data_IF_851285871465
#
_entry.id   IF_851285871465
#
_cell.length_a   1.000
_cell.length_b   1.000
_cell.length_c   1.000
_cell.angle_alpha   90.00
_cell.angle_beta   90.00
_cell.angle_gamma   90.00
#
_symmetry.space_group_name_H-M   'P 1'
#
loop_
_entity.id
_entity.type
_entity.pdbx_description
1 polymer ?
#
# COMPACT_ATOMS: atom_id res chain seq x y z
N UNK A 1 -20.45 0.79 -19.66
CA UNK A 1 -19.31 -0.08 -20.34
C UNK A 1 -18.90 -0.30 -21.94
N UNK A 2 -17.78 -0.75 -22.12
CA UNK A 2 -17.12 -0.81 -23.53
C UNK A 2 -16.48 -2.43 -23.54
N UNK A 3 -16.63 -2.34 -24.68
CA UNK A 3 -15.87 -3.92 -24.94
C UNK A 3 -14.87 -3.90 -26.07
N UNK A 4 -13.61 -4.45 -25.89
CA UNK A 4 -12.34 -4.08 -26.71
C UNK A 4 -12.16 -5.82 -27.12
N UNK A 5 -12.10 -5.95 -28.88
CA UNK A 5 -11.39 -7.69 -29.29
C UNK A 5 -10.14 -6.97 -29.38
N UNK A 6 -9.32 -7.71 -28.88
CA UNK A 6 -7.90 -7.75 -29.18
C UNK A 6 -7.02 -8.90 -29.10
N UNK A 7 -6.50 -9.59 -30.17
CA UNK A 7 -6.17 -10.71 -30.30
C UNK A 7 -7.17 -11.88 -30.11
N UNK A 8 -6.87 -12.72 -29.18
CA UNK A 8 -7.85 -14.08 -28.58
C UNK A 8 -8.57 -14.02 -27.58
N UNK A 9 -8.56 -12.55 -27.03
CA UNK A 9 -9.32 -11.97 -25.93
C UNK A 9 -10.43 -10.75 -25.86
N UNK A 10 -11.51 -11.35 -24.85
CA UNK A 10 -12.46 -9.85 -24.97
C UNK A 10 -12.10 -9.01 -23.49
N UNK A 11 -11.90 -8.02 -23.83
CA UNK A 11 -11.50 -7.07 -22.66
C UNK A 11 -13.00 -6.28 -22.65
N UNK A 12 -13.63 -6.45 -21.59
CA UNK A 12 -14.76 -5.09 -20.66
C UNK A 12 -14.61 -4.81 -19.70
N UNK A 13 -14.48 -3.34 -20.23
CA UNK A 13 -14.14 -1.88 -19.26
C UNK A 13 -15.44 -1.41 -18.45
N UNK A 14 -15.35 -1.32 -17.57
CA UNK A 14 -16.76 -0.68 -16.48
C UNK A 14 -15.95 0.59 -15.73
N UNK A 15 -16.16 1.75 -16.28
CA UNK A 15 -16.41 2.77 -14.98
C UNK A 15 -17.32 3.24 -14.86
N UNK A 16 -16.72 4.50 -13.97
CA UNK A 16 -18.13 5.16 -12.79
C UNK A 16 -17.35 6.10 -12.45
N UNK A 17 -17.66 7.25 -12.51
CA UNK A 17 -17.19 8.46 -11.37
C UNK A 17 -18.21 9.40 -11.57
N UNK A 18 -18.50 9.90 -9.91
CA UNK A 18 -19.30 10.76 -9.55
C UNK A 18 -18.66 11.93 -8.96
N UNK A 19 -18.74 12.87 -9.48
CA UNK A 19 -18.16 14.36 -9.10
C UNK A 19 -18.82 14.67 -7.33
N UNK A 20 -20.32 14.66 -7.30
CA UNK A 20 -21.17 14.54 -6.20
C UNK A 20 -22.26 13.42 -6.24
N UNK A 21 -21.56 12.57 -5.19
CA UNK A 21 -22.45 11.12 -4.82
C UNK A 21 -22.25 10.97 -3.06
N UNK A 22 -23.00 9.48 -2.98
CA UNK A 22 -22.95 9.66 -1.53
C UNK A 22 -21.80 8.09 -2.14
N UNK A 23 -21.41 7.73 -0.67
CA UNK A 23 -20.47 6.79 -0.67
C UNK A 23 -21.02 5.55 -1.13
N UNK A 24 -19.81 4.60 -1.92
CA UNK A 24 -20.78 3.70 -2.96
C UNK A 24 -21.92 3.58 -3.74
N UNK A 25 -21.97 4.53 -4.22
CA UNK A 25 -22.70 5.24 -5.56
C UNK A 25 -22.10 4.18 -6.69
N UNK A 26 -20.82 4.76 -6.71
CA UNK A 26 -20.06 4.15 -7.89
C UNK A 26 -19.74 3.06 -8.12
N UNK A 27 -19.45 1.89 -7.14
CA UNK A 27 -19.60 0.93 -6.52
C UNK A 27 -21.00 0.08 -7.02
N UNK A 28 -21.92 0.83 -6.52
CA UNK A 28 -23.40 0.08 -7.07
C UNK A 28 -23.47 0.18 -8.30
N UNK A 29 -23.16 1.27 -9.25
CA UNK A 29 -23.49 1.49 -10.24
C UNK A 29 -22.52 0.62 -11.13
N UNK A 30 -21.00 0.15 -11.16
CA UNK A 30 -20.60 -0.95 -11.41
C UNK A 30 -21.22 -2.04 -11.29
N UNK A 31 -21.46 -2.44 -10.14
CA UNK A 31 -21.91 -4.07 -9.74
C UNK A 31 -23.35 -3.81 -10.50
N UNK A 32 -24.59 -2.62 -11.34
CA UNK A 32 -25.43 -3.17 -11.70
C UNK A 32 -25.02 -3.09 -13.58
N UNK A 33 -24.16 -2.25 -13.85
CA UNK A 33 -22.90 -2.21 -15.14
C UNK A 33 -22.41 -3.72 -15.58
N UNK A 34 -22.14 -4.33 -14.65
CA UNK A 34 -21.23 -6.06 -14.60
C UNK A 34 -22.57 -7.08 -14.67
N UNK A 35 -23.74 -6.74 -13.92
CA UNK A 35 -24.73 -7.81 -13.84
C UNK A 35 -25.53 -7.66 -14.77
N UNK A 36 -26.04 -6.68 -15.60
CA UNK A 36 -26.70 -6.25 -16.60
C UNK A 36 -25.68 -6.68 -18.16
N UNK A 37 -24.62 -7.11 -17.97
CA UNK A 37 -24.02 -7.08 -19.29
C UNK A 37 -24.17 -8.44 -19.87
N UNK A 38 -24.86 -8.80 -20.89
CA UNK A 38 -25.34 -10.02 -20.99
C UNK A 38 -24.36 -10.85 -22.00
N UNK A 39 -23.08 -9.91 -22.40
CA UNK A 39 -22.24 -10.68 -23.54
C UNK A 39 -20.85 -11.13 -22.34
N UNK A 40 -20.70 -10.27 -21.21
CA UNK A 40 -20.03 -10.56 -20.31
C UNK A 40 -20.40 -11.94 -19.50
N UNK A 41 -21.51 -11.78 -19.66
CA UNK A 41 -21.86 -13.10 -18.77
C UNK A 41 -22.00 -14.45 -19.57
N UNK A 42 -22.27 -14.34 -21.05
CA UNK A 42 -21.79 -15.19 -21.98
C UNK A 42 -20.28 -16.00 -21.78
N UNK A 43 -19.43 -14.39 -22.25
CA UNK A 43 -18.11 -14.95 -22.28
C UNK A 43 -17.55 -15.80 -20.55
N UNK A 44 -18.13 -15.56 -19.48
CA UNK A 44 -17.83 -16.31 -18.45
C UNK A 44 -18.30 -17.68 -18.25
N UNK A 45 -19.71 -17.92 -19.21
CA UNK A 45 -20.24 -19.08 -19.60
C UNK A 45 -19.23 -19.76 -20.45
N UNK A 46 -18.57 -19.81 -21.30
CA UNK A 46 -17.71 -20.26 -22.37
C UNK A 46 -17.09 -21.49 -21.59
N UNK A 47 -17.07 -22.94 -22.15
CA UNK A 47 -16.07 -23.74 -21.73
C UNK A 47 -14.29 -23.41 -21.55
N UNK A 48 -13.84 -23.50 -20.54
CA UNK A 48 -12.72 -23.23 -20.46
C UNK A 48 -12.30 -21.91 -20.38
N UNK A 49 -13.01 -20.68 -20.18
CA UNK A 49 -12.83 -19.09 -20.32
C UNK A 49 -12.12 -19.13 -18.71
N UNK A 50 -10.59 -18.46 -19.44
CA UNK A 50 -9.83 -17.76 -18.08
C UNK A 50 -10.44 -16.39 -17.76
N UNK A 51 -10.22 -15.88 -16.79
CA UNK A 51 -10.07 -14.51 -16.77
C UNK A 51 -9.30 -13.98 -15.79
N UNK A 52 -9.01 -12.37 -16.39
CA UNK A 52 -8.32 -11.72 -15.28
C UNK A 52 -8.71 -10.38 -15.06
N UNK A 53 -9.01 -9.90 -13.60
CA UNK A 53 -9.36 -9.21 -13.76
C UNK A 53 -8.94 -7.65 -13.03
N UNK A 54 -8.63 -6.37 -13.41
CA UNK A 54 -7.88 -5.46 -12.74
C UNK A 54 -9.10 -4.39 -12.37
N UNK A 55 -9.17 -4.19 -10.85
CA UNK A 55 -10.24 -3.27 -10.36
C UNK A 55 -9.18 -2.13 -9.61
N UNK A 56 -9.90 -0.87 -9.73
CA UNK A 56 -9.57 0.26 -8.50
C UNK A 56 -10.40 1.17 -8.13
N UNK A 57 -10.31 1.45 -7.05
CA UNK A 57 -10.73 2.50 -6.66
C UNK A 57 -9.77 3.87 -6.15
N UNK A 58 -10.23 4.99 -6.87
CA UNK A 58 -9.29 6.00 -7.20
C UNK A 58 -9.69 7.02 -6.01
N UNK A 59 -8.89 7.92 -5.72
CA UNK A 59 -8.14 8.91 -4.71
C UNK A 59 -7.89 9.90 -5.49
N UNK A 60 -8.20 11.15 -6.30
CA UNK A 60 -7.66 11.42 -7.55
C UNK A 60 -6.50 12.63 -6.48
N UNK A 61 -5.32 12.47 -6.92
CA UNK A 61 -4.56 13.50 -7.09
C UNK A 61 -4.12 14.25 -8.03
N UNK A 62 -3.64 13.53 -9.43
CA UNK A 62 -3.66 14.04 -10.44
C UNK A 62 -4.58 14.31 -11.35
N UNK A 63 -5.01 15.00 -12.02
CA UNK A 63 -6.16 15.00 -13.13
C UNK A 63 -7.74 15.37 -12.42
N UNK A 64 -9.01 15.78 -13.29
CA UNK A 64 -10.24 15.70 -13.00
C UNK A 64 -10.75 14.38 -12.29
N UNK A 65 -11.89 14.58 -11.63
CA UNK A 65 -12.47 13.80 -11.23
C UNK A 65 -13.75 13.15 -12.79
N UNK A 66 -13.51 12.65 -12.89
CA UNK A 66 -14.22 12.46 -14.71
C UNK A 66 -13.91 10.97 -15.75
N UNK A 67 -14.75 10.31 -15.64
CA UNK A 67 -15.02 8.79 -16.40
C UNK A 67 -13.45 8.72 -17.13
N UNK A 68 -13.21 9.27 -18.21
CA UNK A 68 -12.24 8.81 -18.85
C UNK A 68 -10.94 9.16 -18.03
N UNK A 69 -10.68 9.83 -16.65
CA UNK A 69 -9.74 9.74 -16.13
C UNK A 69 -9.67 8.21 -14.74
N UNK A 70 -10.68 7.92 -15.10
CA UNK A 70 -10.87 6.98 -13.95
C UNK A 70 -9.97 5.32 -14.56
N UNK A 71 -9.31 4.48 -13.96
CA UNK A 71 -8.88 3.27 -13.95
C UNK A 71 -9.36 2.55 -13.94
N UNK A 72 -9.42 1.16 -15.04
CA UNK A 72 -8.25 1.24 -15.29
C UNK A 72 -8.12 2.58 -16.58
N UNK A 73 -6.61 2.33 -17.49
CA UNK A 73 -6.70 2.90 -18.73
C UNK A 73 -5.88 2.28 -19.49
N UNK A 74 -6.15 1.91 -20.86
CA UNK A 74 -5.65 1.34 -22.03
C UNK A 74 -4.71 2.12 -22.42
N UNK A 75 -4.06 1.10 -23.51
CA UNK A 75 -3.00 1.70 -24.23
C UNK A 75 -3.05 2.65 -25.88
N UNK A 76 -4.53 2.63 -26.10
CA UNK A 76 -4.90 3.68 -27.30
C UNK A 76 -4.84 5.45 -27.06
N UNK A 77 -4.01 5.51 -28.09
CA UNK A 77 -3.77 6.64 -28.21
C UNK A 77 -5.13 7.32 -29.45
N UNK A 78 -4.52 8.69 -29.79
CA UNK A 78 -5.40 8.96 -30.16
C UNK A 78 -5.62 8.49 -31.50
N UNK A 79 -6.50 8.37 -32.73
CA UNK A 79 -6.78 7.89 -34.01
C UNK A 79 -5.89 7.62 -34.41
N UNK A 80 -5.31 6.46 -34.64
CA UNK A 80 -3.94 5.31 -35.18
C UNK A 80 -4.27 5.51 -36.87
N UNK A 81 -3.77 6.52 -37.27
CA UNK A 81 -3.44 6.02 -39.01
C UNK A 81 -2.43 5.42 -39.26
N UNK A 82 -3.11 3.90 -39.69
CA UNK A 82 -2.66 3.18 -40.32
C UNK A 82 -1.42 2.53 -39.79
N UNK A 83 -1.14 2.30 -38.61
CA UNK A 83 0.51 2.08 -38.13
C UNK A 83 0.03 0.32 -37.65
N UNK A 84 1.57 -0.75 -37.66
CA UNK A 84 1.13 -1.66 -36.50
C UNK A 84 1.07 -1.33 -36.00
N UNK A 85 -0.13 -2.55 -35.69
CA UNK A 85 -0.96 -3.06 -34.07
C UNK A 85 -0.88 -2.59 -32.50
N UNK A 86 0.06 -1.99 -32.07
CA UNK A 86 0.27 -2.04 -30.58
C UNK A 86 -0.44 -2.75 -29.56
N UNK A 87 0.11 -3.39 -29.20
CA UNK A 87 -0.61 -4.27 -28.05
C UNK A 87 -1.77 -3.18 -27.47
N UNK A 88 -2.83 -4.27 -27.06
CA UNK A 88 -3.77 -3.81 -25.71
C UNK A 88 -3.63 -3.75 -24.81
N UNK A 89 -2.95 -3.16 -23.99
CA UNK A 89 -2.80 -3.19 -22.48
C UNK A 89 -3.62 -2.08 -21.41
N UNK A 90 -3.86 -3.09 -20.56
CA UNK A 90 -4.77 -1.96 -19.55
C UNK A 90 -4.00 -1.69 -18.04
N UNK A 91 -4.25 -0.55 -17.77
CA UNK A 91 -3.16 -0.58 -16.13
C UNK A 91 -3.87 0.47 -15.29
N UNK A 92 -3.44 0.08 -13.87
CA UNK A 92 -4.26 1.06 -12.91
C UNK A 92 -3.11 1.49 -12.07
N UNK A 93 -2.75 2.45 -11.53
CA UNK A 93 -1.79 3.31 -10.39
C UNK A 93 -2.59 3.10 -9.47
N UNK A 94 -1.85 2.99 -8.33
CA UNK A 94 -1.90 3.67 -7.17
C UNK A 94 -0.21 4.46 -6.82
N UNK A 95 -0.33 5.80 -6.27
CA UNK A 95 0.79 6.45 -6.12
C UNK A 95 0.64 7.38 -7.36
N UNK A 96 2.17 7.88 -7.67
CA UNK A 96 2.19 9.00 -8.52
C UNK A 96 2.85 8.95 -9.51
N UNK A 97 2.97 8.92 -10.70
CA UNK A 97 4.45 9.06 -11.84
C UNK A 97 4.38 10.68 -12.25
N UNK A 98 5.64 11.09 -10.96
CA UNK A 98 5.56 12.61 -11.03
C UNK A 98 6.46 13.41 -12.44
N UNK A 99 7.01 12.62 -12.83
CA UNK A 99 7.79 12.94 -14.53
C UNK A 99 6.79 12.35 -15.79
N UNK A 100 5.17 12.57 -15.60
CA UNK A 100 4.45 11.99 -16.68
C UNK A 100 4.81 13.05 -17.49
N UNK A 101 4.65 13.93 -17.29
CA UNK A 101 4.33 15.24 -18.25
C UNK A 101 5.73 14.90 -19.27
N UNK A 102 6.55 15.03 -18.79
CA UNK A 102 7.93 15.26 -19.39
C UNK A 102 8.35 13.69 -20.27
N UNK A 103 7.81 12.59 -20.08
CA UNK A 103 7.55 11.57 -20.42
C UNK A 103 6.93 11.31 -21.58
N UNK A 104 5.18 12.04 -21.53
CA UNK A 104 4.28 12.68 -22.41
C UNK A 104 5.22 13.42 -23.55
N UNK A 105 6.01 14.14 -23.46
CA UNK A 105 7.03 15.17 -24.37
C UNK A 105 7.86 14.22 -24.94
N UNK A 106 8.65 13.57 -24.24
CA UNK A 106 9.78 13.01 -24.62
C UNK A 106 9.80 11.46 -25.75
N UNK A 107 8.54 11.17 -25.12
CA UNK A 107 7.97 9.86 -26.59
C UNK A 107 6.96 10.32 -27.01
N UNK A 108 6.55 11.73 -27.46
CA UNK A 108 5.89 12.22 -28.43
C UNK A 108 4.13 11.09 -27.90
N UNK A 109 3.81 11.18 -27.00
CA UNK A 109 2.63 10.32 -26.48
C UNK A 109 1.11 10.99 -26.85
N UNK A 110 0.19 10.57 -28.05
CA UNK A 110 -0.83 11.62 -28.64
C UNK A 110 -2.50 11.12 -27.39
N UNK A 111 -1.96 11.75 -26.56
CA UNK A 111 -3.23 11.31 -25.08
C UNK A 111 -4.14 12.47 -25.74
N UNK A 112 -5.30 11.88 -25.36
CA UNK A 112 -6.67 13.09 -25.81
C UNK A 112 -6.86 13.80 -24.57
N UNK A 113 -7.10 15.29 -24.91
CA UNK A 113 -7.08 16.19 -24.01
C UNK A 113 -8.04 16.05 -22.60
N UNK A 114 -8.65 15.18 -22.86
CA UNK A 114 -10.07 14.57 -21.79
C UNK A 114 -9.46 13.63 -20.71
N UNK A 115 -7.77 13.17 -21.14
CA UNK A 115 -7.49 12.58 -20.25
C UNK A 115 -6.28 13.43 -19.78
N UNK A 116 -6.48 13.40 -18.35
CA UNK A 116 -5.09 14.14 -17.78
C UNK A 116 -4.35 13.77 -16.27
N UNK A 117 -5.02 12.03 -16.46
CA UNK A 117 -4.17 11.72 -15.44
C UNK A 117 -2.88 11.53 -15.58
N UNK A 118 -1.66 11.29 -14.96
CA UNK A 118 -0.45 10.51 -14.82
C UNK A 118 -0.37 9.37 -15.26
N UNK A 119 -1.47 8.26 -14.36
CA UNK A 119 -1.28 7.30 -14.92
C UNK A 119 -1.64 6.90 -16.62
N UNK A 120 -2.19 7.31 -17.20
CA UNK A 120 -2.18 7.29 -18.82
C UNK A 120 -0.97 7.07 -19.23
N UNK A 121 0.28 7.43 -19.04
CA UNK A 121 1.67 7.15 -19.43
C UNK A 121 1.72 5.59 -19.54
N UNK A 122 1.13 4.84 -18.57
CA UNK A 122 1.53 3.48 -18.14
C UNK A 122 1.41 2.78 -19.22
N UNK A 123 -0.10 2.23 -19.51
CA UNK A 123 -0.29 1.70 -21.25
C UNK A 123 0.15 1.86 -22.30
N UNK A 124 0.22 3.07 -22.31
CA UNK A 124 0.72 3.81 -23.62
C UNK A 124 2.30 3.19 -23.71
N UNK A 125 2.95 3.47 -22.94
CA UNK A 125 4.70 3.66 -22.73
C UNK A 125 4.90 1.75 -23.09
N UNK A 126 4.09 0.88 -21.95
CA UNK A 126 4.40 -0.55 -22.13
C UNK A 126 3.77 -1.34 -23.37
N UNK A 127 2.95 -0.48 -24.31
CA UNK A 127 2.22 -0.99 -25.28
C UNK A 127 3.49 -0.51 -26.36
N UNK A 128 3.77 0.56 -26.93
CA UNK A 128 5.21 0.64 -27.52
C UNK A 128 6.68 0.19 -27.80
N UNK A 129 6.90 -0.05 -26.12
CA UNK A 129 8.30 -1.09 -26.14
C UNK A 129 7.52 -2.13 -26.05
N UNK A 130 6.77 -2.97 -25.98
CA UNK A 130 5.88 -4.28 -26.49
C UNK A 130 6.40 -4.53 -27.56
N UNK A 131 6.16 -3.22 -28.90
CA UNK A 131 6.33 -3.25 -30.31
C UNK A 131 7.67 -4.09 -30.39
N UNK A 132 8.42 -3.98 -29.67
CA UNK A 132 10.08 -4.10 -29.70
C UNK A 132 10.99 -5.30 -29.03
N UNK A 133 9.84 -5.80 -27.98
CA UNK A 133 10.99 -6.33 -27.03
C UNK A 133 9.47 -7.26 -26.53
N UNK A 134 9.63 -8.16 -25.21
CA UNK A 134 8.65 -9.15 -25.27
C UNK A 134 8.13 -8.39 -24.24
N UNK A 135 6.78 -8.66 -23.84
CA UNK A 135 5.66 -7.85 -22.88
C UNK A 135 6.56 -7.13 -21.23
N UNK A 136 7.22 -9.02 -20.63
CA UNK A 136 7.55 -8.68 -19.33
C UNK A 136 9.03 -7.42 -19.38
N UNK A 137 10.11 -7.56 -20.38
CA UNK A 137 10.73 -6.64 -20.64
C UNK A 137 10.44 -4.97 -20.92
N UNK A 138 9.29 -5.40 -21.85
CA UNK A 138 8.35 -3.41 -22.06
C UNK A 138 8.40 -3.03 -20.77
N UNK A 139 7.66 -4.15 -20.03
CA UNK A 139 6.73 -3.40 -18.28
C UNK A 139 7.77 -3.00 -17.68
N UNK A 140 8.76 -3.61 -17.56
CA UNK A 140 10.40 -3.71 -17.05
C UNK A 140 10.72 -2.05 -17.40
N UNK A 141 11.32 -1.82 -18.80
CA UNK A 141 12.01 -0.68 -19.40
C UNK A 141 10.98 0.30 -19.08
N UNK A 142 9.04 0.58 -18.94
CA UNK A 142 8.72 1.64 -19.10
C UNK A 142 8.66 1.61 -17.06
N UNK A 143 8.73 0.77 -16.30
CA UNK A 143 8.66 1.22 -14.84
C UNK A 143 10.28 2.02 -14.36
N UNK A 144 10.97 1.76 -15.12
CA UNK A 144 12.28 2.00 -15.07
C UNK A 144 12.22 3.56 -15.16
N UNK A 145 11.57 4.25 -16.36
CA UNK A 145 11.46 5.60 -16.71
C UNK A 145 10.60 6.47 -15.62
N UNK A 146 10.23 5.72 -15.13
CA UNK A 146 8.92 6.85 -13.50
C UNK A 146 9.68 7.14 -12.79
N UNK A 147 9.33 8.50 -12.39
CA UNK A 147 9.84 8.83 -10.90
C UNK A 147 8.72 9.19 -10.11
N UNK A 148 8.89 9.07 -8.80
CA UNK A 148 7.99 8.58 -8.25
C UNK A 148 7.34 7.30 -7.57
N UNK A 149 6.67 7.28 -6.26
CA UNK A 149 5.76 6.46 -5.64
C UNK A 149 4.48 5.40 -6.52
N UNK A 150 5.19 4.17 -6.79
CA UNK A 150 4.43 3.52 -7.25
C UNK A 150 3.74 1.98 -7.23
N UNK A 151 2.55 1.75 -7.09
CA UNK A 151 1.92 0.43 -6.92
C UNK A 151 1.57 0.41 -8.60
N UNK A 152 2.13 -0.55 -9.57
CA UNK A 152 0.98 -0.67 -11.02
C UNK A 152 0.87 -1.71 -10.73
N UNK A 153 -0.30 -2.00 -11.87
CA UNK A 153 -0.75 -3.74 -12.15
C UNK A 153 -1.52 -3.18 -13.39
N UNK A 154 -0.46 -4.00 -14.24
CA UNK A 154 -0.97 -4.03 -15.98
C UNK A 154 -1.16 -5.92 -16.41
N UNK A 155 -2.24 -5.24 -17.69
CA UNK A 155 -2.92 -6.61 -17.94
C UNK A 155 -2.41 -6.54 -19.77
N UNK A 156 -2.28 -7.35 -20.40
CA UNK A 156 -2.61 -7.26 -21.89
C UNK A 156 -2.97 -8.21 -22.71
N UNK A 157 -3.42 -8.07 -23.96
CA UNK A 157 -4.10 -9.00 -24.69
C UNK A 157 -3.18 -10.31 -25.19
N UNK A 158 -1.80 -9.31 -25.38
CA UNK A 158 -0.95 -10.21 -25.95
C UNK A 158 -0.28 -11.65 -24.85
N UNK A 159 -0.92 -11.53 -23.51
CA UNK A 159 -0.15 -12.48 -22.36
C UNK A 159 -1.31 -12.59 -21.69
N UNK A 160 -2.71 -13.21 -22.10
CA UNK A 160 -4.14 -13.21 -21.46
C UNK A 160 -3.98 -13.27 -20.03
N UNK A 161 -3.03 -14.99 -19.76
CA UNK A 161 -2.66 -15.42 -18.62
C UNK A 161 -1.76 -14.59 -17.34
N UNK A 162 -1.27 -13.31 -17.84
CA UNK A 162 -0.04 -12.79 -16.92
C UNK A 162 -0.90 -11.62 -16.45
N UNK A 163 -0.72 -11.38 -15.35
CA UNK A 163 -0.75 -9.69 -14.42
C UNK A 163 0.74 -9.19 -14.30
N UNK A 164 1.59 -8.09 -14.57
CA UNK A 164 2.38 -7.79 -13.74
C UNK A 164 1.92 -6.68 -13.31
N UNK A 165 3.22 -6.65 -12.12
CA UNK A 165 2.71 -5.93 -11.13
C UNK A 165 4.37 -5.05 -10.58
N UNK A 166 4.36 -3.72 -10.72
CA UNK A 166 5.62 -2.88 -10.34
C UNK A 166 5.09 -2.25 -8.28
N UNK A 167 6.53 -2.34 -7.89
CA UNK A 167 6.00 -1.47 -6.57
C UNK A 167 7.67 -0.80 -6.33
N UNK A 168 7.60 0.47 -6.42
CA UNK A 168 8.57 1.60 -5.68
C UNK A 168 8.06 2.55 -5.34
N UNK A 169 9.10 2.79 -3.90
CA UNK A 169 8.84 4.06 -3.09
C UNK A 169 7.90 3.32 -1.90
N UNK A 170 7.99 4.20 -1.12
CA UNK A 170 7.17 4.15 0.03
C UNK A 170 5.93 4.63 0.15
N UNK A 171 5.16 3.83 1.20
CA UNK A 171 3.85 4.79 1.25
C UNK A 171 2.81 3.45 0.72
N UNK A 172 2.89 2.83 -0.68
CA UNK A 172 2.08 2.03 -1.32
C UNK A 172 2.62 0.61 -0.80
N UNK A 173 1.25 -0.52 -0.88
CA UNK A 173 2.00 -1.64 -0.94
C UNK A 173 0.81 -2.63 -2.18
N UNK A 174 1.88 -3.96 -2.11
CA UNK A 174 0.89 -4.88 -3.12
C UNK A 174 1.59 -6.32 -1.99
N UNK A 175 0.04 -7.19 -2.55
CA UNK A 175 0.15 -8.33 -1.37
C UNK A 175 -0.67 -9.21 -2.68
N UNK A 176 -0.44 -10.32 -2.49
CA UNK A 176 0.00 -11.59 -3.91
C UNK A 176 -0.34 -12.73 -2.96
N UNK A 177 -1.70 -12.62 -2.84
CA UNK A 177 -2.47 -13.68 -2.05
C UNK A 177 -2.37 -14.72 -2.70
N UNK A 178 -2.31 -16.42 -2.12
CA UNK A 178 -2.29 -17.50 -2.88
C UNK A 178 -3.39 -18.44 -2.78
N UNK A 179 -4.50 -18.55 -3.56
CA UNK A 179 -5.61 -19.05 -3.44
C UNK A 179 -5.61 -20.30 -3.97
N UNK A 180 -6.24 -21.45 -3.75
CA UNK A 180 -5.60 -22.78 -4.48
C UNK A 180 -6.11 -22.62 -6.40
N UNK A 181 -7.34 -22.11 -6.82
CA UNK A 181 -7.13 -21.79 -8.23
C UNK A 181 -6.69 -20.53 -8.98
N UNK A 182 -6.46 -19.61 -8.18
CA UNK A 182 -6.37 -18.03 -8.46
C UNK A 182 -4.89 -17.22 -7.54
N UNK A 183 -4.49 -16.13 -8.33
CA UNK A 183 -3.60 -15.10 -7.69
C UNK A 183 -5.21 -13.84 -6.74
N UNK A 184 -4.84 -13.52 -5.79
CA UNK A 184 -4.96 -12.27 -5.37
C UNK A 184 -4.56 -11.24 -5.50
N UNK A 185 -4.31 -10.25 -5.96
CA UNK A 185 -3.59 -9.22 -5.53
C UNK A 185 -4.40 -7.89 -5.27
N UNK A 186 -4.03 -6.90 -3.95
CA UNK A 186 -4.14 -6.16 -3.33
C UNK A 186 -3.36 -5.34 -2.77
N UNK A 187 -3.82 -4.08 -2.90
CA UNK A 187 -3.02 -3.24 -2.38
C UNK A 187 -2.80 -2.88 -0.89
N UNK A 188 -3.71 -3.83 0.21
CA UNK A 188 -3.77 -4.53 0.84
C UNK A 188 -4.21 -5.66 1.86
N UNK A 189 -3.61 -6.13 2.85
CA UNK A 189 -3.50 -7.78 2.98
C UNK A 189 -5.26 -8.03 3.24
N UNK A 190 -5.63 -6.93 3.75
CA UNK A 190 -7.38 -7.68 4.19
C UNK A 190 -8.12 -7.53 2.49
N UNK A 191 -7.49 -7.30 1.48
CA UNK A 191 -7.54 -7.42 0.08
C UNK A 191 -7.85 -8.85 -0.33
N UNK A 192 -7.11 -9.78 0.23
CA UNK A 192 -6.61 -10.75 -0.09
C UNK A 192 -7.76 -12.00 0.97
N UNK A 193 -7.91 -11.66 2.22
CA UNK A 193 -8.05 -12.44 2.90
C UNK A 193 -9.61 -13.11 3.00
N UNK A 194 -10.24 -12.47 2.27
CA UNK A 194 -11.51 -13.65 1.50
C UNK A 194 -11.22 -14.62 0.67
N UNK A 195 -10.32 -14.58 0.49
CA UNK A 195 -9.72 -15.78 -0.63
C UNK A 195 -9.16 -16.73 -0.18
N UNK A 196 -7.67 -16.12 0.32
CA UNK A 196 -6.37 -17.10 0.88
C UNK A 196 -6.24 -16.16 2.32
N UNK A 197 -5.55 -16.70 3.28
CA UNK A 197 -4.60 -16.26 4.41
C UNK A 197 -3.69 -16.00 3.91
N UNK A 198 -2.97 -16.70 3.26
CA UNK A 198 -1.35 -17.21 2.72
C UNK A 198 -0.78 -15.62 1.57
N UNK A 199 -0.12 -14.93 1.64
CA UNK A 199 0.01 -14.14 0.76
C UNK A 199 1.51 -13.72 0.46
N UNK A 200 2.55 -13.23 -0.36
CA UNK A 200 3.62 -12.68 -0.58
C UNK A 200 3.56 -11.63 -0.83
N UNK A 201 4.23 -10.19 0.39
CA UNK A 201 4.08 -8.82 -0.02
C UNK A 201 5.47 -8.80 -0.66
N UNK A 202 5.21 -7.46 -1.70
CA UNK A 202 6.19 -6.73 -2.33
C UNK A 202 6.86 -5.58 -1.55
N UNK A 203 8.00 -5.65 -1.42
CA UNK A 203 9.45 -4.46 -1.28
C UNK A 203 9.42 -3.41 -2.47
N UNK A 204 8.86 -2.47 -2.23
CA UNK A 204 9.29 -1.09 -3.06
C UNK A 204 10.54 0.37 -2.24
N UNK A 205 10.90 -0.26 -1.30
CA UNK A 205 11.82 0.22 -0.48
C UNK A 205 13.20 0.61 -0.99
N UNK A 206 13.66 -1.10 -1.39
CA UNK A 206 15.06 -1.04 -1.88
C UNK A 206 15.16 -1.10 -3.22
N UNK A 207 14.96 -0.43 -4.22
CA UNK A 207 14.97 0.21 -5.37
C UNK A 207 13.57 -0.46 -6.45
N UNK A 208 12.73 -1.05 -5.86
CA UNK A 208 11.33 -1.35 -6.18
C UNK A 208 11.51 -2.69 -6.59
N UNK A 209 10.41 -3.41 -6.36
CA UNK A 209 10.15 -4.66 -7.38
C UNK A 209 8.88 -4.94 -8.77
N UNK A 210 9.57 -5.88 -9.38
CA UNK A 210 8.62 -5.70 -10.80
C UNK A 210 8.09 -7.49 -10.06
N UNK A 211 7.00 -7.65 -10.65
CA UNK A 211 6.59 -9.75 -10.36
C UNK A 211 5.36 -9.43 -11.62
N UNK A 212 5.69 -10.45 -11.84
CA UNK A 212 5.09 -11.10 -13.28
C UNK A 212 4.55 -12.51 -12.68
N UNK A 213 3.51 -12.72 -12.86
CA UNK A 213 2.18 -13.56 -11.96
C UNK A 213 1.87 -14.68 -13.36
N UNK A 214 1.92 -15.90 -13.21
CA UNK A 214 1.27 -16.45 -14.28
C UNK A 214 0.13 -17.70 -14.02
N UNK A 215 -1.04 -17.04 -14.26
CA UNK A 215 -2.39 -17.79 -14.22
C UNK A 215 -2.49 -19.12 -14.43
N UNK A 216 -1.43 -19.71 -15.12
CA UNK A 216 -1.49 -20.76 -15.17
C UNK A 216 -1.10 -21.91 -14.30
N UNK A 217 -0.16 -21.21 -13.67
CA UNK A 217 0.21 -21.76 -12.11
C UNK A 217 -0.12 -20.93 -10.85
N UNK A 218 -1.23 -20.73 -10.44
CA UNK A 218 -2.36 -20.24 -9.83
C UNK A 218 -2.40 -20.63 -8.26
N UNK A 219 -1.69 -20.09 -7.37
CA UNK A 219 -1.61 -20.81 -6.34
C UNK A 219 -0.18 -21.12 -5.71
N UNK A 220 0.26 -20.79 -6.57
CA UNK A 220 1.89 -21.75 -6.57
C UNK A 220 3.09 -20.80 -6.52
N UNK A 221 4.15 -21.02 -5.92
CA UNK A 221 4.97 -20.08 -6.16
C UNK A 221 6.03 -19.90 -7.12
N UNK A 222 5.94 -21.12 -7.71
CA UNK A 222 6.43 -21.02 -9.22
C UNK A 222 6.48 -20.39 -10.05
N UNK A 223 4.45 -19.61 -10.45
CA UNK A 223 3.73 -18.79 -11.35
C UNK A 223 4.39 -17.74 -10.80
N UNK A 224 4.82 -17.43 -9.99
CA UNK A 224 5.60 -16.02 -9.14
C UNK A 224 6.80 -15.58 -9.86
N UNK A 225 7.13 -15.05 -10.75
CA UNK A 225 8.43 -14.41 -11.20
C UNK A 225 9.15 -12.76 -10.67
N UNK A 226 9.90 -13.12 -9.25
CA UNK A 226 10.46 -11.43 -8.98
C UNK A 226 11.94 -10.70 -9.49
N UNK A 227 11.51 -9.75 -9.95
CA UNK A 227 12.49 -9.13 -10.33
C UNK A 227 13.00 -7.34 -9.48
N UNK A 228 13.96 -7.89 -9.52
CA UNK A 228 14.40 -6.34 -9.44
C UNK A 228 14.18 -5.04 -10.74
N UNK A 229 14.07 -3.87 -10.53
CA UNK A 229 13.99 -2.89 -11.59
C UNK A 229 15.82 -2.81 -12.64
N UNK A 230 16.85 -3.44 -12.17
CA UNK A 230 17.47 -3.93 -12.92
C UNK A 230 17.41 -5.04 -14.02
N UNK A 231 16.99 -5.77 -13.47
CA UNK A 231 15.90 -6.84 -13.91
C UNK A 231 16.92 -8.47 -13.15
N UNK A 232 17.70 -7.95 -12.27
CA UNK A 232 18.12 -8.95 -11.61
C UNK A 232 17.03 -10.27 -10.85
N UNK A 233 17.37 -11.42 -11.03
CA UNK A 233 15.81 -12.55 -10.68
C UNK A 233 16.05 -12.12 -8.68
N UNK A 234 15.29 -11.96 -7.96
CA UNK A 234 14.51 -11.98 -6.81
C UNK A 234 13.63 -12.98 -6.51
N UNK A 235 14.61 -14.59 -6.40
CA UNK A 235 13.58 -16.01 -6.36
C UNK A 235 12.16 -15.82 -5.05
N UNK A 236 11.47 -16.34 -4.97
CA UNK A 236 10.15 -16.70 -4.10
C UNK A 236 10.28 -17.26 -3.77
N UNK A 237 10.43 -17.46 -2.47
CA UNK A 237 10.63 -18.56 -1.62
C UNK A 237 9.47 -19.40 -0.56
N UNK A 238 9.68 -20.30 0.28
CA UNK A 238 8.20 -20.54 0.90
C UNK A 238 8.42 -19.37 2.28
N UNK A 239 9.78 -19.22 2.77
CA UNK A 239 10.03 -18.05 3.59
C UNK A 239 8.85 -16.46 3.78
N UNK A 240 9.13 -16.23 2.20
CA UNK A 240 8.28 -14.86 1.53
C UNK A 240 6.90 -15.16 2.26
N UNK A 241 6.38 -16.42 2.59
CA UNK A 241 4.82 -16.35 2.36
C UNK A 241 4.52 -16.29 3.74
N UNK A 242 3.86 -15.35 4.11
CA UNK A 242 3.65 -14.77 5.03
C UNK A 242 1.61 -15.26 5.43
N UNK A 243 1.40 -15.83 6.84
CA UNK A 243 0.05 -15.86 7.01
C UNK A 243 -0.83 -14.73 7.55
N UNK A 244 -1.86 -14.21 7.34
CA UNK A 244 -2.59 -13.18 7.26
C UNK A 244 -2.94 -13.07 8.64
N UNK A 245 -3.14 -11.84 9.99
CA UNK A 245 -3.04 -12.21 11.14
C UNK A 245 -4.81 -11.55 11.04
N UNK A 246 -4.60 -11.07 10.09
CA UNK A 246 -6.71 -10.25 9.97
C UNK A 246 -7.42 -11.36 9.39
N UNK A 247 -8.91 -11.51 9.65
CA UNK A 247 -9.57 -12.48 9.24
C UNK A 247 -10.57 -11.41 8.46
N UNK A 248 -11.61 -12.58 7.93
CA UNK A 248 -12.98 -11.39 7.29
C UNK A 248 -13.87 -11.12 8.12
N UNK A 249 -13.84 -11.32 9.65
CA UNK A 249 -14.49 -10.86 10.48
C UNK A 249 -14.14 -9.30 11.10
N UNK A 250 -13.13 -9.56 11.35
CA UNK A 250 -12.26 -7.83 11.07
C UNK A 250 -12.81 -6.74 10.13
N UNK A 251 -12.71 -6.91 8.93
CA UNK A 251 -13.34 -6.08 7.96
C UNK A 251 -14.61 -6.41 7.76
N UNK A 252 -15.39 -6.94 8.80
CA UNK A 252 -16.83 -6.88 8.18
C UNK A 252 -17.52 -5.57 9.02
N UNK A 253 -18.11 -4.87 8.57
CA UNK A 253 -18.92 -4.03 8.88
C UNK A 253 -20.27 -4.30 10.07
N UNK A 254 -20.90 -5.02 9.78
CA UNK A 254 -21.96 -5.60 10.72
C UNK A 254 -22.75 -4.85 9.78
N UNK A 255 -23.55 -4.38 10.82
CA UNK A 255 -25.35 -3.60 11.06
C UNK A 255 -24.95 -1.89 11.04
N UNK A 256 -23.60 -1.41 11.29
CA UNK A 256 -23.06 -0.25 11.23
C UNK A 256 -23.44 0.33 10.06
N UNK A 257 -24.32 2.00 9.76
CA UNK A 257 -24.37 2.19 7.90
C UNK A 257 -22.91 2.40 7.66
N UNK A 258 -22.20 3.08 8.41
CA UNK A 258 -20.66 3.15 8.07
C UNK A 258 -19.80 2.77 8.55
N UNK A 259 -18.36 2.40 7.93
CA UNK A 259 -17.16 1.96 8.78
C UNK A 259 -16.62 3.12 9.95
N UNK A 260 -16.64 4.13 9.59
CA UNK A 260 -16.66 5.34 11.01
C UNK A 260 -17.59 5.21 12.01
N UNK A 261 -18.72 5.12 12.05
CA UNK A 261 -19.44 4.61 13.05
C UNK A 261 -19.27 3.42 13.68
N UNK A 262 -19.30 2.78 13.47
CA UNK A 262 -18.42 1.22 13.64
C UNK A 262 -17.19 1.12 14.71
N UNK A 263 -16.02 1.84 13.79
CA UNK A 263 -15.30 1.84 14.68
C UNK A 263 -14.98 3.06 15.91
N UNK A 264 -15.46 4.35 15.62
CA UNK A 264 -15.87 4.96 17.14
C UNK A 264 -16.32 4.72 18.02
N UNK A 265 -17.43 3.20 17.40
CA UNK A 265 -18.53 2.73 18.84
C UNK A 265 -17.51 1.95 18.95
N UNK A 266 -16.24 1.00 19.05
CA UNK A 266 -15.67 0.30 18.63
C UNK A 266 -14.16 0.79 19.58
N UNK A 267 -14.11 2.03 20.09
CA UNK A 267 -12.73 2.58 20.50
C UNK A 267 -12.86 1.88 22.14
N UNK A 268 -14.11 1.81 22.47
CA UNK A 268 -13.81 1.79 24.50
C UNK A 268 -13.21 0.12 24.42
N UNK A 269 -13.47 -0.45 23.09
CA UNK A 269 -13.08 -2.15 22.92
C UNK A 269 -11.85 -2.30 23.11
N UNK A 270 -11.11 -1.33 22.04
CA UNK A 270 -9.81 -1.19 21.51
C UNK A 270 -9.14 -0.85 22.18
N UNK A 271 -9.28 0.20 23.38
CA UNK A 271 -8.90 0.49 24.37
C UNK A 271 -8.48 -0.51 25.51
N UNK A 272 -9.89 -1.30 25.26
CA UNK A 272 -9.17 -2.14 26.79
C UNK A 272 -8.60 -3.10 26.29
N UNK A 273 -8.47 -3.25 24.82
CA UNK A 273 -7.66 -4.88 24.15
C UNK A 273 -6.19 -3.65 24.17
N UNK A 274 -5.49 -2.85 24.20
CA UNK A 274 -4.29 -2.07 24.39
C UNK A 274 -3.96 -2.38 25.54
N UNK A 275 -4.97 -2.52 26.37
CA UNK A 275 -4.43 -2.24 28.06
C UNK A 275 -3.95 -3.97 28.61
N UNK A 276 -4.99 -4.66 27.88
CA UNK A 276 -4.63 -6.08 28.28
C UNK A 276 -3.36 -6.68 28.72
N UNK A 277 -3.17 -6.93 29.97
CA UNK A 277 -1.87 -7.52 30.28
C UNK A 277 -0.09 -6.41 30.31
N UNK A 278 -0.55 -5.33 29.94
CA UNK A 278 0.31 -4.11 30.34
C UNK A 278 -0.20 -3.22 31.58
N UNK A 279 -1.07 -3.55 32.13
CA UNK A 279 -1.10 -2.89 33.74
C UNK A 279 -1.44 -4.10 34.54
N UNK A 280 -0.52 -4.41 35.33
CA UNK A 280 -0.51 -5.36 36.46
C UNK A 280 -0.49 -4.87 37.83
N UNK A 281 -1.18 -5.87 38.80
CA UNK A 281 -1.13 -5.60 40.30
C UNK A 281 -0.12 -6.21 40.54
N UNK A 282 0.97 -5.24 41.57
CA UNK A 282 1.72 -5.85 42.16
C UNK A 282 1.65 -5.22 43.70
N UNK A 283 1.82 -5.79 44.70
CA UNK A 283 1.72 -5.46 46.09
C UNK A 283 0.52 -4.13 46.29
N UNK A 284 -0.34 -4.36 45.80
CA UNK A 284 -1.67 -3.26 45.47
C UNK A 284 -1.62 -1.80 45.40
N UNK A 285 -0.65 -2.23 44.28
CA UNK A 285 -0.38 -1.43 43.61
C UNK A 285 -0.56 -1.42 41.92
N UNK A 286 -0.87 -0.89 41.27
CA UNK A 286 -1.10 -0.82 39.66
C UNK A 286 0.73 -0.16 39.27
N UNK A 287 0.87 -1.20 38.14
CA UNK A 287 1.99 -1.31 37.14
C UNK A 287 1.67 -1.40 35.73
N UNK A 288 2.67 -0.29 35.27
CA UNK A 288 2.75 -0.42 33.60
C UNK A 288 3.83 -1.38 33.49
N UNK A 289 3.82 -2.43 32.85
CA UNK A 289 4.57 -3.42 32.18
C UNK A 289 4.18 -3.62 30.50
N UNK A 290 4.89 -2.72 29.74
CA UNK A 290 4.46 -2.82 28.14
C UNK A 290 5.34 -4.09 27.94
N UNK A 291 6.22 -4.87 28.63
CA UNK A 291 7.33 -6.40 27.96
C UNK A 291 7.96 -5.64 26.94
N UNK A 292 9.04 -6.52 27.09
CA UNK A 292 10.17 -6.36 26.18
C UNK A 292 10.41 -6.04 24.97
N UNK A 293 9.04 -6.52 24.71
CA UNK A 293 8.75 -6.12 22.71
C UNK A 293 8.96 -4.77 22.46
N UNK A 294 7.68 -3.99 23.74
CA UNK A 294 7.95 -2.59 23.42
C UNK A 294 9.15 -1.31 23.53
N UNK A 295 9.94 -2.41 24.88
CA UNK A 295 10.98 -1.83 25.48
C UNK A 295 11.85 -2.92 25.48
N UNK A 296 12.83 -2.71 24.58
CA UNK A 296 13.98 -3.76 24.82
C UNK A 296 14.33 -3.42 25.41
N UNK A 297 15.33 -4.64 26.30
CA UNK A 297 16.29 -4.32 27.06
C UNK A 297 17.40 -3.30 26.90
N UNK A 298 18.44 -3.28 25.96
CA UNK A 298 18.83 -2.67 25.60
C UNK A 298 18.94 -0.58 25.83
N UNK A 299 17.32 -0.89 25.07
CA UNK A 299 16.87 0.56 25.25
C UNK A 299 16.50 1.00 26.98
N UNK A 300 15.90 -0.03 27.65
CA UNK A 300 15.67 0.48 28.97
C UNK A 300 17.08 0.75 29.71
N UNK A 301 17.97 -0.08 29.36
CA UNK A 301 19.29 -0.06 30.23
C UNK A 301 19.98 1.36 29.29
N UNK A 302 19.96 1.71 28.70
CA UNK A 302 20.32 3.01 27.80
C UNK A 302 19.10 4.02 28.66
N UNK A 303 18.29 3.98 28.95
CA UNK A 303 17.59 4.77 29.86
C UNK A 303 17.81 4.68 31.50
N UNK A 304 17.82 3.91 31.74
CA UNK A 304 18.44 3.70 33.33
C UNK A 304 19.43 4.39 33.29
N UNK A 305 21.01 4.15 32.94
CA UNK A 305 22.32 5.00 32.44
C UNK A 305 22.32 6.20 32.13
N UNK A 306 20.86 6.52 31.87
CA UNK A 306 20.87 7.94 31.53
C UNK A 306 21.65 8.73 29.91
N UNK A 307 21.89 7.57 29.25
CA UNK A 307 23.08 7.99 28.15
C UNK A 307 21.95 8.49 26.85
N UNK A 308 20.87 7.95 27.25
CA UNK A 308 19.45 9.04 26.54
C UNK A 308 18.65 9.79 27.51
N UNK A 309 19.15 10.78 27.08
CA UNK A 309 18.61 12.13 27.64
C UNK A 309 17.87 13.06 26.67
N UNK A 310 17.22 12.56 25.69
CA UNK A 310 16.04 13.08 24.90
C UNK A 310 14.87 12.07 24.15
N UNK A 311 13.95 12.51 24.12
CA UNK A 311 12.71 11.55 23.81
C UNK A 311 12.09 12.87 22.86
N UNK A 312 12.05 12.36 21.54
CA UNK A 312 11.72 12.91 20.35
C UNK A 312 10.33 11.85 19.81
N UNK A 313 8.84 12.29 20.52
CA UNK A 313 7.48 11.67 19.91
C UNK A 313 6.87 12.19 18.45
N UNK A 314 7.56 11.23 17.34
CA UNK A 314 7.20 12.08 16.28
C UNK A 314 6.17 10.87 15.80
N UNK A 315 5.15 11.50 14.55
CA UNK A 315 4.06 11.22 13.76
C UNK A 315 3.58 12.07 12.16
N UNK A 316 2.66 11.93 11.63
CA UNK A 316 2.18 12.77 10.72
C UNK A 316 0.34 12.97 10.86
N UNK A 317 0.12 13.54 11.06
CA UNK A 317 -1.48 14.05 10.72
C UNK A 317 -2.23 13.28 12.28
N UNK A 318 -3.16 12.91 12.53
CA UNK A 318 -3.86 12.86 13.79
C UNK A 318 -2.89 12.15 14.73
N UNK A 319 -1.65 11.42 14.54
CA UNK A 319 -0.74 10.63 15.15
C UNK A 319 0.08 11.74 15.83
N UNK A 320 0.39 12.37 15.22
CA UNK A 320 1.16 13.77 15.19
C UNK A 320 0.47 14.58 16.88
N UNK A 321 -0.62 14.39 16.53
CA UNK A 321 -1.41 15.16 17.65
C UNK A 321 -1.30 14.14 18.87
N UNK A 322 -1.63 13.05 18.92
CA UNK A 322 -1.45 11.93 19.82
C UNK A 322 -0.20 12.13 20.72
N UNK A 323 0.93 12.23 19.76
CA UNK A 323 2.23 12.69 20.24
C UNK A 323 2.41 13.80 21.07
N UNK A 324 1.71 14.42 20.81
CA UNK A 324 1.70 16.01 21.62
C UNK A 324 1.18 15.47 23.10
N UNK A 325 0.09 15.01 23.08
CA UNK A 325 -0.30 14.40 24.22
C UNK A 325 0.40 13.45 25.29
N UNK A 326 0.94 12.01 23.89
CA UNK A 326 2.17 11.51 25.17
C UNK A 326 3.57 12.50 25.51
N UNK A 327 4.16 13.11 24.38
CA UNK A 327 5.20 13.90 24.83
C UNK A 327 4.93 14.65 26.24
N UNK A 328 3.79 15.22 26.50
CA UNK A 328 3.32 16.09 27.79
C UNK A 328 3.54 15.36 28.58
N UNK A 329 2.94 14.27 28.73
CA UNK A 329 2.32 13.23 30.29
C UNK A 329 3.64 12.99 30.01
N UNK A 330 4.94 12.57 29.74
CA UNK A 330 6.30 11.84 29.52
C UNK A 330 6.87 13.02 30.36
N UNK A 331 7.05 14.32 29.67
CA UNK A 331 7.43 15.22 29.99
C UNK A 331 7.24 15.35 31.70
N UNK A 332 5.94 15.25 32.10
CA UNK A 332 5.04 15.65 33.86
C UNK A 332 6.21 14.17 34.03
N UNK A 333 6.02 13.30 34.03
CA UNK A 333 6.61 12.15 34.87
C UNK A 333 7.65 12.02 34.87
N UNK A 334 8.31 12.20 33.79
CA UNK A 334 9.77 12.57 34.21
C UNK A 334 10.23 13.71 35.11
N UNK A 335 9.35 14.67 35.45
CA UNK A 335 9.92 15.76 35.97
C UNK A 335 11.31 16.26 35.65
N UNK A 336 11.08 16.77 34.29
CA UNK A 336 12.06 17.29 33.21
C UNK A 336 13.67 16.42 33.34
N UNK A 337 13.79 15.42 33.50
CA UNK A 337 14.71 14.42 33.77
C UNK A 337 15.46 14.49 32.31
N UNK A 338 14.41 14.11 30.98
CA UNK A 338 14.21 14.12 30.02
C UNK A 338 13.89 15.07 29.74
N UNK A 339 15.03 15.59 28.38
CA UNK A 339 13.99 16.27 26.92
C UNK A 339 13.47 15.86 26.19
N UNK A 340 11.79 15.90 26.85
CA UNK A 340 10.94 15.58 25.86
C UNK A 340 9.78 16.67 24.81
N UNK A 341 10.24 16.26 24.01
CA UNK A 341 9.00 17.21 22.97
C UNK A 341 8.51 16.45 21.55
N UNK A 342 7.30 16.73 21.36
CA UNK A 342 6.66 16.35 19.84
C UNK A 342 6.83 17.18 18.55
N UNK A 343 7.16 16.75 17.87
CA UNK A 343 7.25 17.30 16.02
C UNK A 343 6.48 16.28 15.53
N UNK A 344 6.26 17.03 14.33
CA UNK A 344 5.86 16.30 12.61
C UNK A 344 7.03 15.39 12.11
N UNK A 345 7.05 14.27 11.75
CA UNK A 345 7.81 13.64 11.32
C UNK A 345 8.73 14.64 10.13
N UNK A 346 8.14 15.01 9.17
CA UNK A 346 8.65 16.34 8.30
C UNK A 346 9.28 17.34 8.64
N UNK A 347 8.83 17.94 9.96
CA UNK A 347 9.86 18.71 10.69
C UNK A 347 11.08 18.23 11.26
N UNK A 348 10.62 17.56 12.09
CA UNK A 348 12.21 16.25 12.38
C UNK A 348 13.43 16.37 11.58
N UNK A 349 12.77 15.75 10.43
CA UNK A 349 13.50 15.08 9.51
C UNK A 349 14.30 16.33 8.43
N UNK A 350 13.46 17.42 8.11
CA UNK A 350 14.19 18.51 7.47
C UNK A 350 15.18 19.63 8.19
N UNK A 351 14.73 19.61 9.65
CA UNK A 351 15.23 20.93 10.10
C UNK A 351 15.83 20.87 11.67
N UNK A 352 15.28 19.25 12.11
CA UNK A 352 15.89 18.99 13.98
C UNK A 352 16.79 18.33 14.06
N UNK A 353 16.94 17.50 12.88
CA UNK A 353 18.03 16.21 13.10
C UNK A 353 19.35 17.04 13.41
N UNK A 354 20.03 16.28 14.92
CA UNK A 354 21.52 16.52 14.53
C UNK A 354 22.30 15.41 13.90
N UNK A 355 23.34 15.39 13.52
CA UNK A 355 24.56 14.38 12.70
C UNK A 355 24.44 13.02 13.70
N UNK A 356 24.48 13.55 15.04
CA UNK A 356 24.66 12.43 15.82
C UNK A 356 23.36 12.32 16.92
N UNK A 357 22.45 11.32 16.94
CA UNK A 357 21.12 11.21 17.35
C UNK A 357 21.09 9.96 19.08
N UNK A 358 22.53 9.68 19.09
CA UNK A 358 23.44 8.26 19.88
C UNK A 358 22.32 8.51 21.44
N UNK A 359 22.42 9.95 22.11
CA UNK A 359 21.45 10.41 23.09
C UNK A 359 19.99 10.38 22.99
N UNK A 360 18.98 9.91 22.44
CA UNK A 360 17.94 10.47 21.82
C UNK A 360 17.37 8.52 21.39
N UNK A 361 15.59 9.49 22.05
CA UNK A 361 14.83 7.93 22.20
C UNK A 361 13.85 8.33 21.16
N UNK A 362 13.41 7.88 20.13
CA UNK A 362 12.14 8.23 19.16
C UNK A 362 11.10 7.38 19.41
N UNK A 363 9.93 8.08 19.55
CA UNK A 363 8.81 7.41 19.93
C UNK A 363 7.94 7.84 18.21
N UNK A 364 8.11 6.59 17.60
CA UNK A 364 7.04 6.81 16.74
C UNK A 364 5.66 6.62 16.21
N UNK A 365 4.78 7.38 16.31
CA UNK A 365 3.35 6.97 16.27
C UNK A 365 2.75 6.90 15.11
N UNK A 366 2.07 6.39 14.38
CA UNK A 366 1.51 5.95 13.11
C UNK A 366 0.04 4.39 13.26
N UNK A 367 -0.69 4.99 13.07
CA UNK A 367 -1.83 3.80 13.06
C UNK A 367 -1.24 2.58 11.77
N UNK A 368 -1.41 2.90 10.52
CA UNK A 368 -0.86 2.07 9.53
C UNK A 368 0.27 1.92 9.63
N UNK A 369 1.45 1.97 10.49
CA UNK A 369 2.55 2.02 10.57
C UNK A 369 3.32 1.96 8.87
N UNK A 370 2.75 2.77 7.70
CA UNK A 370 3.49 2.61 6.22
C UNK A 370 3.26 3.99 5.92
N UNK A 371 2.88 5.25 7.01
CA UNK A 371 3.23 6.50 6.12
C UNK A 371 4.69 6.77 6.40
N UNK A 372 5.05 7.29 5.21
CA UNK A 372 5.98 7.68 4.28
C UNK A 372 6.83 8.34 4.95
N UNK A 373 6.33 9.80 5.22
CA UNK A 373 7.13 10.77 6.02
C UNK A 373 7.59 10.46 7.68
N UNK A 374 6.95 9.65 7.94
CA UNK A 374 7.68 8.92 9.53
C UNK A 374 8.38 7.56 9.72
N UNK A 375 8.12 7.03 7.99
CA UNK A 375 9.12 5.88 8.23
C UNK A 375 10.47 6.26 7.71
N UNK A 376 10.37 7.17 6.02
CA UNK A 376 12.27 7.92 6.32
C UNK A 376 12.74 8.36 7.45
N UNK A 377 11.56 9.30 8.20
CA UNK A 377 12.43 9.72 9.68
C UNK A 377 12.77 8.85 10.38
N UNK A 378 12.40 7.54 10.51
CA UNK A 378 12.76 6.49 11.40
C UNK A 378 13.98 6.19 10.83
N UNK A 379 14.13 5.74 9.73
CA UNK A 379 15.87 5.58 8.82
C UNK A 379 16.68 6.67 9.11
N UNK A 380 16.11 8.21 8.95
CA UNK A 380 17.36 8.95 9.42
C UNK A 380 17.77 8.66 10.50
N UNK A 381 16.98 8.78 11.71
CA UNK A 381 17.34 9.17 13.09
C UNK A 381 18.05 7.48 13.48
N UNK A 382 17.72 6.48 13.19
CA UNK A 382 18.44 4.59 13.28
C UNK A 382 20.03 4.80 12.33
N UNK A 383 20.17 5.36 11.50
CA UNK A 383 21.50 6.13 10.92
C UNK A 383 22.09 7.03 11.63
N UNK A 384 21.58 7.59 12.83
CA UNK A 384 22.22 8.85 13.73
C UNK A 384 22.60 8.38 14.60
N UNK A 385 21.93 6.84 14.59
CA UNK A 385 22.70 6.40 16.21
C UNK A 385 21.26 6.36 17.41
N UNK A 386 20.12 7.16 17.04
CA UNK A 386 19.09 6.71 17.65
C UNK A 386 17.92 5.69 18.14
N UNK A 387 17.44 5.34 19.27
CA UNK A 387 16.83 4.31 19.31
C UNK A 387 15.32 4.68 18.89
N UNK A 388 14.60 4.10 18.73
CA UNK A 388 12.86 4.10 18.19
C UNK A 388 12.22 2.76 19.08
N UNK A 389 10.96 3.48 19.16
CA UNK A 389 9.81 2.39 19.57
C UNK A 389 8.92 3.22 18.68
N UNK A 390 8.36 2.08 17.97
CA UNK A 390 6.98 1.93 17.54
C UNK A 390 5.62 1.94 18.07
N UNK A 391 4.76 2.74 18.19
CA UNK A 391 3.15 2.78 18.85
C UNK A 391 2.35 2.69 17.07
N UNK A 392 1.95 1.68 17.28
CA UNK A 392 1.21 1.14 15.68
C UNK A 392 0.11 0.19 16.12
N UNK A 393 -0.66 0.27 14.88
CA UNK A 393 -2.01 -0.65 14.99
C UNK A 393 -1.36 -1.58 14.29
N UNK A 394 -1.20 -1.66 12.97
CA UNK A 394 -1.02 -2.28 12.61
C UNK A 394 0.24 -3.39 12.27
N UNK A 395 0.13 -4.96 12.31
CA UNK A 395 1.17 -5.53 12.54
C UNK A 395 2.08 -5.64 11.53
N UNK A 396 2.92 -6.23 11.33
CA UNK A 396 3.69 -5.92 10.04
C UNK A 396 3.55 -4.91 8.72
N UNK A 397 3.93 -3.98 9.57
CA UNK A 397 4.17 -2.53 8.68
C UNK A 397 5.41 -2.73 8.76
N UNK A 398 5.77 -1.59 7.95
CA UNK A 398 7.15 -0.99 7.33
C UNK A 398 7.63 -0.16 8.68
N UNK A 399 6.79 0.73 9.47
CA UNK A 399 7.59 0.62 10.99
C UNK A 399 7.60 -0.15 12.42
N UNK A 400 7.05 -1.71 12.15
CA UNK A 400 7.62 -2.18 12.81
C UNK A 400 8.32 -2.99 12.40
N UNK A 401 8.93 -3.23 11.32
CA UNK A 401 10.34 -3.73 11.00
C UNK A 401 11.44 -2.97 11.25
N UNK A 402 11.52 -1.57 11.75
CA UNK A 402 12.44 -0.88 11.33
C UNK A 402 12.52 -0.37 12.86
N UNK A 403 11.71 -0.81 13.78
CA UNK A 403 11.62 -0.10 15.02
C UNK A 403 12.66 -0.82 16.36
N UNK A 404 13.55 -0.74 16.88
CA UNK A 404 13.85 -1.45 18.01
C UNK A 404 13.15 -1.93 18.73
N UNK A 405 11.69 -1.82 19.29
CA UNK A 405 10.25 -2.04 19.73
C UNK A 405 9.60 -1.24 19.57
N UNK A 406 8.38 -2.47 19.31
CA UNK A 406 6.90 -2.01 19.60
C UNK A 406 5.67 -2.08 20.17
N UNK A 407 5.22 -1.55 20.66
CA UNK A 407 3.73 -1.53 21.42
C UNK A 407 2.46 -1.04 20.46
N UNK A 408 1.96 -2.42 20.42
CA UNK A 408 1.07 -2.63 19.52
C UNK A 408 -0.71 -1.88 20.06
N UNK A 409 -1.14 -0.72 19.51
CA UNK A 409 -2.90 -0.95 19.82
C UNK A 409 -3.49 -1.55 19.66
N UNK A 410 -4.90 -2.49 20.38
CA UNK A 410 -5.64 -2.82 20.15
C UNK A 410 -4.87 -4.35 19.74
N UNK A 411 -3.94 -4.75 20.53
CA UNK A 411 -2.85 -5.96 19.93
C UNK A 411 -2.57 -6.25 18.51
N UNK A 412 -3.10 -4.96 17.93
CA UNK A 412 -2.31 -4.75 16.07
C UNK A 412 -3.27 -5.07 15.46
N UNK A 413 -5.04 -6.03 16.09
CA UNK A 413 -5.57 -6.86 15.13
C UNK A 413 -7.06 -5.57 14.89
N UNK A 414 -7.22 -4.63 15.03
CA UNK A 414 -8.21 -3.43 14.39
C UNK A 414 -7.61 -3.13 13.11
N UNK A 415 -8.81 -3.64 12.31
CA UNK A 415 -8.90 -2.87 11.02
C UNK A 415 -9.08 -1.75 10.89
N UNK A 416 -8.72 -0.84 10.28
CA UNK A 416 -9.21 0.59 10.09
C UNK A 416 -9.48 0.47 8.52
N UNK A 417 -10.82 0.46 8.16
CA UNK A 417 -11.79 0.75 6.98
C UNK A 417 -11.98 2.17 6.87
N UNK A 418 -12.14 3.27 8.01
CA UNK A 418 -12.04 4.64 7.69
C UNK A 418 -10.65 5.34 8.19
N UNK A 419 -10.81 6.66 8.21
CA UNK A 419 -9.95 7.58 8.61
C UNK A 419 -9.78 8.12 9.79
N UNK A 420 -10.40 7.28 10.58
CA UNK A 420 -11.05 7.92 12.35
C UNK A 420 -9.70 7.42 13.49
#
# INVERSE_FOLDING_TARGET
GSVVEADECLSFVYKAAAEIGELGDNTAALRRALSADALLRRALQSPGARVAILGHTRWASVGIISEPNTHPLNSFELEQPGGAQAPYVVAALNGDVDNHADLRVAHGLRIASTITTDAKVIPALVARHAMTTDLAEAFRRTVCEFEGSVAIGVASAQAPSQLFLALRGSGQGLYIGLADDCYVVASEPYGVVEETSKYVRMDGEQGGEIVVLDGADAGDLDGIVRLAYDGSALPVTSPDVVTAEVTTRDINRGDAPHFLLKEISEAPLSFAKTLRGKIVERDGLLHADVGQRALPVDVADRLAAGTITRVRVIGQGTAAVAGQSTAAILDELTDARLDVDAITATELSGFGMRLDMGDTLAIAVSQSGTTTDTNRTVDLLRSRGAAVIGIVNRRSSDLTDKADGVLYTSDGRDVEMSVA
#
